data_IF_759326008827
#
_entry.id   IF_759326008827
#
_cell.length_a   1.000
_cell.length_b   1.000
_cell.length_c   1.000
_cell.angle_alpha   90.00
_cell.angle_beta   90.00
_cell.angle_gamma   90.00
#
_symmetry.space_group_name_H-M   'P 1'
#
loop_
_entity.id
_entity.type
_entity.pdbx_description
1 polymer ?
#
# COMPACT_ATOMS: atom_id res chain seq x y z
N UNK A 1 12.70 1.15 -7.81
CA UNK A 1 13.75 0.02 -7.61
C UNK A 1 13.49 -1.46 -7.85
N UNK A 2 12.05 -1.72 -6.68
CA UNK A 2 11.99 -3.07 -6.82
C UNK A 2 11.24 -3.75 -7.84
N UNK A 3 10.57 -2.72 -8.50
CA UNK A 3 9.75 -3.44 -10.19
C UNK A 3 10.96 -3.31 -11.04
N UNK A 4 11.59 -2.51 -11.11
CA UNK A 4 13.10 -2.71 -11.80
C UNK A 4 13.66 -4.15 -11.20
N UNK A 5 13.72 -4.53 -9.80
CA UNK A 5 14.82 -5.80 -9.95
C UNK A 5 13.83 -6.98 -10.50
N UNK A 6 12.53 -6.94 -10.30
CA UNK A 6 11.78 -7.58 -10.88
C UNK A 6 11.64 -7.62 -12.61
N UNK A 7 11.91 -6.46 -12.95
CA UNK A 7 11.86 -6.67 -14.49
C UNK A 7 13.07 -7.10 -15.24
N UNK A 8 14.22 -7.17 -13.99
CA UNK A 8 15.88 -7.44 -14.70
C UNK A 8 16.08 -8.48 -14.07
N UNK A 9 15.32 -9.43 -13.54
CA UNK A 9 15.68 -10.41 -12.58
C UNK A 9 16.76 -11.18 -13.41
N UNK A 10 16.77 -11.76 -14.56
CA UNK A 10 17.61 -12.65 -15.23
C UNK A 10 19.04 -11.48 -14.75
N UNK A 11 19.13 -10.80 -16.07
CA UNK A 11 20.34 -10.20 -15.72
C UNK A 11 21.09 -9.75 -13.97
N UNK A 12 20.13 -9.38 -13.31
CA UNK A 12 20.54 -9.42 -11.78
C UNK A 12 21.12 -10.99 -11.75
N UNK A 13 20.23 -11.68 -11.38
CA UNK A 13 21.15 -12.76 -11.39
C UNK A 13 22.09 -13.82 -11.68
N UNK A 14 22.55 -13.22 -13.37
CA UNK A 14 23.67 -13.83 -14.33
C UNK A 14 24.95 -12.87 -13.37
N UNK A 15 24.92 -11.65 -13.06
CA UNK A 15 25.41 -10.91 -12.74
C UNK A 15 26.10 -10.80 -10.98
N UNK A 16 25.04 -11.12 -10.18
CA UNK A 16 25.41 -11.92 -8.77
C UNK A 16 25.86 -13.60 -8.80
N UNK A 17 25.27 -14.28 -9.62
CA UNK A 17 25.90 -15.31 -9.64
C UNK A 17 27.02 -15.74 -10.07
N UNK A 18 27.70 -14.89 -10.87
CA UNK A 18 29.02 -14.77 -11.65
C UNK A 18 29.72 -15.11 -10.55
N UNK A 19 30.99 -16.34 -10.16
CA UNK A 19 32.12 -16.15 -9.49
C UNK A 19 33.33 -15.56 -9.09
N UNK A 20 33.03 -14.97 -10.44
CA UNK A 20 34.56 -14.11 -10.75
C UNK A 20 33.90 -12.57 -10.29
N UNK A 21 33.20 -12.13 -10.06
CA UNK A 21 32.61 -10.80 -9.27
C UNK A 21 32.33 -10.92 -8.09
N UNK A 22 32.96 -9.90 -7.30
CA UNK A 22 32.52 -10.09 -5.99
C UNK A 22 31.49 -9.84 -5.42
N UNK A 23 30.31 -10.01 -6.65
CA UNK A 23 28.50 -9.51 -5.95
C UNK A 23 27.77 -10.79 -5.58
N UNK A 24 28.39 -12.03 -5.31
CA UNK A 24 27.76 -12.93 -4.91
C UNK A 24 27.02 -13.00 -3.26
N UNK A 25 27.69 -11.91 -2.34
CA UNK A 25 26.56 -11.33 -1.42
C UNK A 25 25.36 -10.76 -1.52
N UNK A 26 25.12 -10.61 -2.73
CA UNK A 26 23.33 -10.30 -3.17
C UNK A 26 22.89 -10.82 -4.20
N UNK A 27 23.50 -12.41 -4.23
CA UNK A 27 22.70 -13.00 -4.67
C UNK A 27 21.37 -13.50 -4.21
N UNK A 28 20.30 -13.38 -4.46
CA UNK A 28 18.84 -13.72 -3.91
C UNK A 28 18.52 -15.00 -4.44
N UNK A 29 17.62 -15.67 -3.10
CA UNK A 29 17.40 -17.30 -3.51
C UNK A 29 15.76 -17.08 -4.17
N UNK A 30 15.46 -18.00 -4.46
CA UNK A 30 14.12 -17.91 -5.34
C UNK A 30 12.93 -17.79 -4.49
N UNK A 31 13.04 -18.27 -2.84
CA UNK A 31 12.06 -17.80 -2.32
C UNK A 31 12.15 -15.92 -1.78
N UNK A 32 13.26 -15.14 -1.98
CA UNK A 32 13.74 -13.98 -1.78
C UNK A 32 12.68 -12.77 -2.72
N UNK A 33 12.99 -13.99 -4.59
CA UNK A 33 12.02 -13.33 -5.53
C UNK A 33 10.54 -14.01 -5.38
N UNK A 34 9.79 -13.87 -4.68
CA UNK A 34 8.81 -14.18 -4.68
C UNK A 34 8.75 -13.18 -3.89
N UNK A 35 8.83 -12.99 -2.14
CA UNK A 35 9.08 -11.95 -1.25
C UNK A 35 8.53 -10.59 -1.90
N UNK A 36 9.92 -9.99 -3.15
CA UNK A 36 9.98 -9.43 -3.68
C UNK A 36 8.55 -8.80 -4.48
N UNK A 37 7.92 -10.18 -5.20
CA UNK A 37 7.06 -10.17 -6.27
C UNK A 37 5.56 -9.73 -5.19
N UNK A 38 5.97 -10.18 -4.31
CA UNK A 38 4.32 -10.15 -3.28
C UNK A 38 4.42 -8.67 -3.01
N UNK A 39 5.77 -7.83 -2.50
CA UNK A 39 6.07 -6.74 -1.92
C UNK A 39 5.64 -5.50 -3.16
N UNK A 40 5.97 -5.88 -4.61
CA UNK A 40 5.75 -5.40 -5.78
C UNK A 40 3.59 -5.28 -5.58
N UNK A 41 3.12 -6.20 -5.80
CA UNK A 41 1.76 -6.33 -5.74
C UNK A 41 1.16 -5.47 -4.75
N UNK A 42 1.49 -5.61 -3.27
CA UNK A 42 0.91 -5.10 -2.09
C UNK A 42 0.96 -3.77 -2.02
N UNK A 43 2.49 -2.62 -2.47
CA UNK A 43 2.90 -1.55 -2.71
C UNK A 43 2.40 -0.87 -3.45
N UNK A 44 1.58 -1.46 -4.45
CA UNK A 44 1.05 -0.68 -6.07
C UNK A 44 0.04 0.33 -5.38
N UNK A 45 -0.93 -0.01 -4.74
CA UNK A 45 -1.76 0.50 -4.11
C UNK A 45 -1.21 2.65 -2.88
N UNK A 46 0.29 1.88 -2.63
CA UNK A 46 0.38 3.17 -2.12
C UNK A 46 1.05 3.90 -3.45
N UNK A 47 1.67 3.44 -4.59
CA UNK A 47 2.20 4.16 -5.55
C UNK A 47 0.96 4.59 -6.44
N UNK A 48 0.16 4.17 -6.37
CA UNK A 48 -1.69 4.89 -6.91
C UNK A 48 -1.80 6.13 -6.17
N UNK A 49 -1.95 5.60 -5.40
CA UNK A 49 -2.39 6.94 -4.04
C UNK A 49 -1.39 8.24 -3.87
N UNK A 50 -0.28 7.89 -4.10
CA UNK A 50 0.95 8.44 -3.45
C UNK A 50 0.83 9.57 -5.24
N UNK A 51 0.55 9.10 -6.24
CA UNK A 51 0.75 9.80 -7.63
C UNK A 51 -0.74 10.28 -7.36
N UNK A 52 -1.66 10.20 -6.74
CA UNK A 52 -2.89 11.13 -6.74
C UNK A 52 -2.71 12.20 -6.37
N UNK A 53 -2.33 12.24 -5.50
CA UNK A 53 -1.86 13.25 -4.11
C UNK A 53 -0.97 14.00 -4.52
N UNK A 54 -0.07 13.31 -5.47
CA UNK A 54 1.05 14.32 -5.95
C UNK A 54 0.38 15.11 -7.30
N UNK A 55 -0.29 15.21 -7.84
CA UNK A 55 -1.35 15.47 -8.90
C UNK A 55 -1.57 17.05 -8.13
N UNK A 56 -1.50 18.07 -9.14
CA UNK A 56 -2.06 19.76 -8.86
C UNK A 56 -3.27 20.07 -9.32
N UNK A 57 -4.33 19.07 -10.12
CA UNK A 57 -5.03 18.94 -11.25
C UNK A 57 -6.58 19.19 -10.12
N UNK A 58 -6.25 18.66 -8.65
CA UNK A 58 -7.32 18.43 -7.54
C UNK A 58 -7.50 18.70 -6.31
N UNK A 59 -8.92 19.24 -5.96
CA UNK A 59 -8.25 19.16 -4.15
C UNK A 59 -8.59 17.91 -3.65
N UNK A 60 -7.60 17.46 -3.28
CA UNK A 60 -7.28 15.94 -2.40
C UNK A 60 -7.51 15.92 -1.41
N UNK A 61 -7.75 16.93 -0.54
CA UNK A 61 -7.95 16.67 0.73
C UNK A 61 -9.09 16.18 1.59
N UNK A 62 -10.27 16.58 0.57
CA UNK A 62 -11.65 15.97 0.98
C UNK A 62 -11.29 14.37 0.35
N UNK A 63 -10.66 14.06 -0.18
CA UNK A 63 -10.25 12.30 -0.52
C UNK A 63 -9.50 11.82 0.33
N UNK A 64 -9.09 12.39 1.46
CA UNK A 64 -8.24 11.58 2.37
C UNK A 64 -8.52 10.33 3.17
N UNK A 65 -9.27 10.69 3.68
CA UNK A 65 -10.37 10.03 4.57
C UNK A 65 -10.97 8.72 3.85
N UNK A 66 -11.30 9.32 2.37
CA UNK A 66 -12.05 7.83 2.05
C UNK A 66 -11.14 7.22 1.11
N UNK A 67 -9.82 7.56 0.88
CA UNK A 67 -8.98 6.93 0.20
C UNK A 67 -8.15 6.23 1.40
N UNK A 68 -7.83 6.76 2.54
CA UNK A 68 -7.51 5.80 3.45
C UNK A 68 -8.22 4.55 3.83
N UNK A 69 -9.51 4.61 3.85
CA UNK A 69 -10.80 3.78 3.58
C UNK A 69 -10.45 2.79 2.72
N UNK A 70 -10.39 3.10 1.40
CA UNK A 70 -9.88 1.79 0.16
C UNK A 70 -8.41 1.49 0.77
N UNK A 71 -7.43 1.84 1.00
CA UNK A 71 -6.28 1.32 1.38
C UNK A 71 -6.79 0.36 2.53
N UNK A 72 -7.19 0.83 3.18
CA UNK A 72 -7.48 -0.47 4.96
C UNK A 72 -7.81 -1.48 4.14
N UNK A 73 -9.65 -1.42 3.25
CA UNK A 73 -10.31 -2.45 2.44
C UNK A 73 -9.02 -3.26 1.85
N UNK A 74 -8.63 -2.57 0.89
CA UNK A 74 -6.86 -3.57 0.36
C UNK A 74 -6.41 -4.40 0.69
N UNK A 75 -5.59 -3.28 1.79
CA UNK A 75 -4.50 -4.52 2.51
C UNK A 75 -5.37 -5.22 3.43
N UNK A 76 -6.83 -5.35 4.39
CA UNK A 76 -7.09 -6.26 4.78
C UNK A 76 -7.91 -7.49 3.50
N UNK A 77 -8.13 -6.80 2.91
CA UNK A 77 -8.71 -8.44 1.69
C UNK A 77 -7.65 -8.85 0.99
N UNK A 78 -5.98 -8.17 1.10
CA UNK A 78 -5.26 -8.86 0.34
C UNK A 78 -4.55 -10.00 1.74
N UNK A 79 -4.27 -9.00 3.17
CA UNK A 79 -3.97 -10.41 4.38
C UNK A 79 -5.28 -11.78 4.10
N UNK A 80 -6.66 -11.44 3.94
CA UNK A 80 -7.55 -12.21 4.39
C UNK A 80 -7.33 -13.44 2.99
N UNK A 81 -7.55 -12.45 1.82
CA UNK A 81 -7.41 -13.98 0.75
C UNK A 81 -6.38 -14.55 0.18
N UNK A 82 -4.88 -13.94 1.18
CA UNK A 82 -3.90 -14.94 1.45
C UNK A 82 -4.13 -16.36 1.77
N UNK A 83 -5.39 -16.62 2.27
CA UNK A 83 -5.01 -17.98 3.21
C UNK A 83 -6.18 -18.71 2.00
N UNK A 84 -6.36 -18.48 0.73
CA UNK A 84 -7.10 -19.94 0.24
C UNK A 84 -6.63 -19.97 -0.92
N UNK A 85 -5.92 -18.73 -1.85
CA UNK A 85 -5.45 -19.34 -3.38
C UNK A 85 -4.18 -18.79 -4.22
N UNK A 86 -3.66 -17.71 -3.53
CA UNK A 86 -2.28 -17.14 -3.43
C UNK A 86 -1.87 -17.06 -2.65
N UNK A 87 -1.05 -17.55 -1.87
CA UNK A 87 -0.82 -17.29 -0.03
C UNK A 87 0.67 -16.34 -0.24
N UNK A 88 0.36 -14.88 0.18
CA UNK A 88 1.19 -14.08 -0.10
C UNK A 88 2.37 -14.47 1.40
N UNK A 89 3.44 -14.11 0.86
CA UNK A 89 4.42 -14.96 2.06
C UNK A 89 4.66 -13.79 3.39
N UNK A 90 4.77 -15.07 4.32
CA UNK A 90 4.63 -14.61 5.82
C UNK A 90 5.58 -13.26 6.58
N UNK A 91 6.26 -13.18 5.95
CA UNK A 91 6.87 -11.85 5.78
C UNK A 91 6.19 -10.46 5.56
N UNK A 92 6.20 -10.54 4.19
CA UNK A 92 4.97 -9.56 3.49
C UNK A 92 3.61 -9.76 4.26
N UNK A 93 2.68 -10.38 4.78
CA UNK A 93 1.87 -10.36 5.54
C UNK A 93 2.20 -9.47 7.13
N UNK A 94 2.92 -10.04 7.74
CA UNK A 94 3.26 -9.39 9.07
C UNK A 94 3.62 -8.06 9.01
N UNK A 95 4.69 -7.51 7.48
CA UNK A 95 5.17 -6.07 7.53
C UNK A 95 3.54 -5.26 7.18
N UNK A 96 2.50 -6.30 6.14
CA UNK A 96 1.21 -5.06 5.84
C UNK A 96 0.20 -5.33 7.28
N UNK A 97 0.13 -6.02 7.85
CA UNK A 97 -0.15 -5.53 9.53
C UNK A 97 0.40 -4.44 9.75
N UNK A 98 1.86 -4.06 10.00
CA UNK A 98 2.44 -3.18 10.68
C UNK A 98 2.05 -1.96 9.69
N UNK A 99 1.74 -1.72 8.56
CA UNK A 99 1.29 -0.67 7.60
C UNK A 99 -0.26 -0.71 7.63
N UNK A 100 -0.96 -1.50 8.44
CA UNK A 100 -2.40 -1.02 8.79
C UNK A 100 -2.64 -0.43 10.53
N UNK A 101 -1.71 -0.81 10.65
CA UNK A 101 -1.34 -0.31 12.27
C UNK A 101 -1.01 1.12 12.58
N UNK A 102 -0.06 1.66 11.37
CA UNK A 102 0.64 3.16 11.16
C UNK A 102 -0.36 3.76 10.06
N UNK A 103 -1.49 2.93 9.76
CA UNK A 103 -2.54 3.74 8.88
C UNK A 103 -3.22 3.86 9.87
N UNK A 104 -4.11 2.98 10.30
CA UNK A 104 -4.91 3.40 11.73
C UNK A 104 -4.32 4.84 12.92
N UNK A 105 -3.07 4.75 13.02
CA UNK A 105 -2.80 5.88 13.77
C UNK A 105 -2.69 7.19 12.79
N UNK A 106 -2.40 7.12 11.30
CA UNK A 106 -2.83 8.25 11.18
C UNK A 106 -4.48 8.88 10.61
N UNK A 107 -4.68 7.80 10.25
CA UNK A 107 -6.31 7.91 10.06
C UNK A 107 -7.14 8.50 11.64
N UNK A 108 -6.91 7.89 12.55
CA UNK A 108 -6.94 8.73 13.79
C UNK A 108 -7.21 10.45 14.05
N UNK A 109 -5.73 11.02 13.67
CA UNK A 109 -5.80 11.86 12.98
C UNK A 109 -6.25 12.80 12.19
N UNK A 110 -6.29 12.26 11.68
CA UNK A 110 -7.13 12.86 10.20
C UNK A 110 -8.49 13.06 10.24
N UNK A 111 -9.07 12.05 10.99
CA UNK A 111 -10.97 11.79 11.67
C UNK A 111 -11.31 12.83 12.69
N UNK A 112 -10.27 13.33 13.33
CA UNK A 112 -10.63 13.98 14.88
C UNK A 112 -10.59 15.90 14.47
N UNK A 113 -9.69 15.61 12.85
CA UNK A 113 -9.26 17.02 12.62
C UNK A 113 -10.58 17.70 11.52
N UNK A 114 -10.72 18.88 12.15
CA UNK A 114 -11.92 19.73 11.75
C UNK A 114 -11.74 20.18 10.10
N UNK A 115 -10.38 19.97 9.65
CA UNK A 115 -10.05 20.54 8.42
C UNK A 115 -10.20 19.54 7.64
N UNK A 116 -10.36 18.32 7.47
CA UNK A 116 -10.98 17.18 6.41
C UNK A 116 -12.19 16.68 6.37
N UNK A 117 -12.97 16.83 8.07
CA UNK A 117 -14.79 16.84 7.73
C UNK A 117 -14.87 17.95 7.19
N UNK A 118 -14.41 19.10 7.52
CA UNK A 118 -15.44 20.04 6.95
C UNK A 118 -15.07 20.35 5.17
N UNK A 119 -14.10 20.01 4.78
CA UNK A 119 -13.75 19.09 3.71
C UNK A 119 -14.43 18.91 2.63
N UNK A 120 -14.60 16.92 3.69
CA UNK A 120 -15.62 16.49 3.20
C UNK A 120 -16.90 16.74 2.70
N UNK A 121 -17.59 17.68 4.13
CA UNK A 121 -18.80 18.09 3.80
C UNK A 121 -18.83 19.12 2.79
N UNK A 122 -17.88 19.89 2.01
CA UNK A 122 -18.45 21.03 1.26
C UNK A 122 -18.17 19.75 -0.42
N UNK A 123 -17.52 19.02 0.01
CA UNK A 123 -17.59 17.89 -1.58
C UNK A 123 -18.57 17.79 -2.20
N UNK A 124 -18.99 18.10 -3.34
CA UNK A 124 -20.29 18.02 -3.77
C UNK A 124 -20.93 16.68 -3.94
N UNK A 125 -20.06 15.08 -3.85
CA UNK A 125 -20.21 14.01 -3.85
C UNK A 125 -20.22 13.30 -2.56
N UNK A 126 -19.86 13.96 -1.57
CA UNK A 126 -19.13 13.43 -0.51
C UNK A 126 -20.59 13.69 1.00
N UNK A 127 -20.45 15.15 1.04
CA UNK A 127 -21.37 15.94 2.11
C UNK A 127 -21.19 15.11 3.22
N UNK A 128 -23.07 14.97 3.67
CA UNK A 128 -23.12 14.31 5.01
C UNK A 128 -23.21 12.79 4.88
N UNK A 129 -23.46 12.33 2.89
CA UNK A 129 -23.55 10.77 3.15
C UNK A 129 -22.64 9.99 3.52
N UNK A 130 -21.41 10.64 3.59
CA UNK A 130 -20.35 9.69 4.25
C UNK A 130 -20.10 9.13 5.59
N UNK A 131 -20.87 10.52 6.36
CA UNK A 131 -20.53 10.62 8.21
C UNK A 131 -22.32 9.42 8.30
N UNK A 132 -23.53 9.44 6.85
CA UNK A 132 -24.86 8.92 7.59
C UNK A 132 -24.33 7.47 7.16
N UNK A 133 -23.47 7.05 6.28
CA UNK A 133 -23.23 5.82 6.18
C UNK A 133 -22.15 5.30 7.16
N UNK A 134 -21.54 5.67 7.83
CA UNK A 134 -20.34 5.44 8.90
C UNK A 134 -20.89 5.76 10.23
N UNK A 135 -22.07 5.64 10.70
CA UNK A 135 -22.22 6.15 11.97
C UNK A 135 -21.65 4.90 13.11
N UNK A 136 -20.98 3.96 13.09
CA UNK A 136 -20.73 3.37 14.17
C UNK A 136 -19.21 3.66 14.60
N UNK A 137 -18.60 4.65 14.10
CA UNK A 137 -17.20 5.47 14.80
C UNK A 137 -17.36 6.56 14.98
N UNK A 138 -18.48 7.24 15.70
CA UNK A 138 -18.63 8.15 16.06
C UNK A 138 -18.63 8.63 17.57
#
# INVERSE_FOLDING_TARGET
MIVFAVRYKAAINEITGDRDLAYRIYDLSNNDWIIIKDMVHTLEVFKRVTLLFSSDEKSTIAHVITTMDKIDNILTSTIVSSSARCPIHNSVRKALNLAKTTLNKYYSRTNTSNVYRIAMVLHPSLKLKYFCLRKHYL
#
